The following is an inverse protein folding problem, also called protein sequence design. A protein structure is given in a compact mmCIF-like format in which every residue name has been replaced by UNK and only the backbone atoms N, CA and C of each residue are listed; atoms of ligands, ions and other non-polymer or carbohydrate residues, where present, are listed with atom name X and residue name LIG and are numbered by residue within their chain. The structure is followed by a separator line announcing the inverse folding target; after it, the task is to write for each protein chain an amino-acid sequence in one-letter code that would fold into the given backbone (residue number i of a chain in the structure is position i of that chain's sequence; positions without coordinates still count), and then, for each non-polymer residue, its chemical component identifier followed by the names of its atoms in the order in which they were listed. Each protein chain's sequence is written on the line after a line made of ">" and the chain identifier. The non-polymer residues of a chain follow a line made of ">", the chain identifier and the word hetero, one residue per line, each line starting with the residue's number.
data_IF_220639235881
#
_entry.id   IF_220639235881
#
_cell.length_a   1.000
_cell.length_b   1.000
_cell.length_c   1.000
_cell.angle_alpha   90.00
_cell.angle_beta   90.00
_cell.angle_gamma   90.00
#
_symmetry.space_group_name_H-M   'P 1'
#
loop_
_entity.id
_entity.type
_entity.pdbx_description
1 polymer ?
#
# COMPACT_ATOMS: atom_id res chain seq x y z
N UNK A 1 -0.46 13.70 7.57
CA UNK A 1 -0.28 13.49 6.00
C UNK A 1 1.45 13.34 6.28
N UNK A 2 2.03 12.67 5.59
CA UNK A 2 3.40 12.53 5.38
C UNK A 2 4.14 13.32 3.72
N UNK A 3 5.36 14.14 3.80
CA UNK A 3 5.79 13.98 2.72
C UNK A 3 6.89 13.98 2.97
N UNK A 4 7.54 13.24 1.62
CA UNK A 4 8.81 12.94 1.56
C UNK A 4 8.77 12.53 -0.62
N UNK A 5 9.75 13.70 -0.50
CA UNK A 5 10.20 13.62 -2.04
C UNK A 5 8.64 14.15 -2.97
N UNK A 6 7.94 15.35 -2.63
CA UNK A 6 6.79 15.64 -3.08
C UNK A 6 5.90 14.98 -3.22
N UNK A 7 5.73 13.76 -2.49
CA UNK A 7 4.44 12.88 -2.47
C UNK A 7 3.62 13.07 -1.12
N UNK A 8 2.52 13.30 -1.39
CA UNK A 8 1.61 12.91 -0.64
C UNK A 8 0.86 11.77 0.13
N UNK A 9 0.69 11.02 1.26
CA UNK A 9 0.29 9.86 1.41
C UNK A 9 -0.62 10.25 2.70
N UNK A 10 -2.09 9.56 2.40
CA UNK A 10 -2.76 9.04 3.19
C UNK A 10 -3.41 8.31 3.80
N UNK A 11 -3.76 7.75 4.63
CA UNK A 11 -4.52 6.65 5.17
C UNK A 11 -5.99 6.81 5.87
N UNK A 12 -6.55 5.89 6.11
CA UNK A 12 -7.96 6.28 6.90
C UNK A 12 -7.51 5.80 8.50
N UNK A 13 -7.25 4.62 8.78
CA UNK A 13 -7.25 3.62 9.91
C UNK A 13 -5.82 3.44 10.39
N UNK A 14 -5.14 2.86 11.63
CA UNK A 14 -3.97 2.29 11.64
C UNK A 14 -4.27 0.79 11.83
N UNK A 15 -3.73 -0.19 11.69
CA UNK A 15 -3.02 -1.73 11.59
C UNK A 15 -1.92 -1.88 12.17
N UNK A 16 -2.59 -2.79 13.34
CA UNK A 16 -1.46 -3.20 14.28
C UNK A 16 -1.47 -4.89 13.37
N UNK A 17 -0.68 -5.57 13.27
CA UNK A 17 -0.30 -6.49 12.58
C UNK A 17 -0.38 -7.61 13.48
N UNK A 18 -1.13 -9.00 12.86
CA UNK A 18 -1.58 -10.22 13.24
C UNK A 18 -0.86 -11.22 14.68
N UNK A 19 0.49 -10.82 14.32
CA UNK A 19 1.52 -10.97 15.45
C UNK A 19 1.29 -10.66 16.51
N UNK A 20 0.61 -9.65 16.98
CA UNK A 20 0.44 -8.71 18.54
C UNK A 20 -0.59 -9.62 19.28
N UNK A 21 -0.65 -9.94 20.51
CA UNK A 21 -1.45 -10.35 21.09
C UNK A 21 -2.13 -8.79 22.12
N UNK A 22 -3.24 -8.97 22.69
CA UNK A 22 -3.72 -7.94 23.83
C UNK A 22 -4.11 -6.80 22.99
N UNK A 23 -4.92 -6.70 21.94
CA UNK A 23 -5.14 -5.40 20.94
C UNK A 23 -6.48 -5.01 21.98
N UNK A 24 -6.80 -3.56 21.84
CA UNK A 24 -8.11 -3.11 22.29
C UNK A 24 -8.88 -3.46 21.35
N UNK A 25 -10.39 -3.26 21.65
CA UNK A 25 -11.54 -3.09 20.59
C UNK A 25 -11.24 -2.33 19.22
N UNK A 26 -10.99 -0.92 19.15
CA UNK A 26 -10.33 -0.35 18.26
C UNK A 26 -9.41 -0.80 17.19
N UNK A 27 -8.68 -1.37 17.50
CA UNK A 27 -7.28 -2.18 16.74
C UNK A 27 -8.08 -3.40 16.69
N UNK A 28 -8.30 -4.45 17.08
CA UNK A 28 -8.91 -5.92 16.43
C UNK A 28 -10.21 -5.18 14.71
N UNK A 29 -11.28 -3.71 15.62
CA UNK A 29 -11.61 -3.53 14.61
C UNK A 29 -11.19 -3.23 13.29
N UNK A 30 -10.08 -2.45 13.78
CA UNK A 30 -9.22 -1.84 12.55
C UNK A 30 -9.01 -2.86 12.10
N UNK A 31 -8.12 -4.04 12.46
CA UNK A 31 -7.62 -5.31 12.10
C UNK A 31 -8.40 -5.88 11.10
N UNK A 32 -9.77 -6.21 11.62
CA UNK A 32 -10.76 -7.09 10.62
C UNK A 32 -11.06 -6.17 9.69
N UNK A 33 -11.03 -4.52 9.45
CA UNK A 33 -11.65 -3.82 8.32
C UNK A 33 -10.38 -4.28 7.12
N UNK A 34 -9.17 -4.41 7.86
CA UNK A 34 -8.17 -4.49 6.71
C UNK A 34 -7.79 -6.11 6.34
N UNK A 35 -7.94 -7.33 7.37
CA UNK A 35 -8.38 -8.25 6.49
C UNK A 35 -9.53 -8.64 5.63
N UNK A 36 -10.55 -8.10 5.90
CA UNK A 36 -11.42 -8.07 5.34
C UNK A 36 -11.55 -7.60 3.92
N UNK A 37 -10.81 -6.12 3.99
CA UNK A 37 -10.62 -5.70 2.70
C UNK A 37 -9.35 -5.94 1.49
N UNK A 38 -8.66 -7.36 2.25
CA UNK A 38 -7.33 -8.03 1.51
C UNK A 38 -8.29 -9.26 0.53
N UNK A 39 -9.43 -9.86 1.42
CA UNK A 39 -10.26 -10.76 1.03
C UNK A 39 -11.51 -10.26 -0.62
N UNK A 40 -11.78 -9.01 -0.33
CA UNK A 40 -12.56 -8.38 -1.18
C UNK A 40 -13.60 -8.17 -0.77
N UNK A 41 -13.85 -8.13 1.00
CA UNK A 41 -15.36 -8.50 1.77
C UNK A 41 -15.16 -6.86 2.03
N UNK A 42 -15.17 -5.50 1.72
CA UNK A 42 -15.43 -4.42 2.21
C UNK A 42 -17.04 -3.55 1.59
N UNK A 43 -17.54 -2.54 2.45
CA UNK A 43 -18.73 -2.06 2.48
C UNK A 43 -18.47 -0.77 1.32
N UNK A 44 -19.61 -0.22 1.49
CA UNK A 44 -20.15 0.46 0.35
C UNK A 44 -19.21 2.24 1.35
N UNK A 45 -19.07 2.55 2.69
CA UNK A 45 -18.72 3.30 3.19
C UNK A 45 -17.21 3.34 3.00
N UNK A 46 -16.58 2.27 2.84
CA UNK A 46 -15.28 2.10 2.94
C UNK A 46 -14.87 2.71 0.88
N UNK A 47 -15.64 2.22 0.35
CA UNK A 47 -15.41 2.68 -1.15
C UNK A 47 -16.09 4.21 -1.32
N UNK A 48 -17.04 4.85 -0.51
CA UNK A 48 -17.33 6.19 -0.14
C UNK A 48 -16.28 7.33 0.21
N UNK A 49 -15.43 6.36 1.11
CA UNK A 49 -14.30 6.80 1.82
C UNK A 49 -13.10 7.18 0.76
N UNK A 50 -12.33 6.08 -0.40
CA UNK A 50 -11.70 6.26 -1.30
C UNK A 50 -12.20 7.25 -2.26
N UNK A 51 -13.58 7.57 -2.51
CA UNK A 51 -13.81 8.41 -3.49
C UNK A 51 -13.35 10.10 -3.13
N UNK A 52 -14.38 9.82 -2.06
CA UNK A 52 -14.37 11.39 -1.26
C UNK A 52 -12.36 11.86 -1.03
N UNK A 53 -11.82 10.95 -0.92
CA UNK A 53 -10.40 11.26 -0.68
C UNK A 53 -10.01 11.70 -2.29
N UNK A 54 -9.80 10.91 -2.94
CA UNK A 54 -9.87 11.57 -4.56
C UNK A 54 -10.19 12.47 -5.21
N UNK A 55 -11.69 12.97 -4.43
CA UNK A 55 -12.09 14.07 -4.64
C UNK A 55 -11.31 15.25 -4.23
N UNK A 56 -10.85 15.25 -3.18
CA UNK A 56 -10.15 16.08 -2.33
C UNK A 56 -8.75 16.21 -2.49
N UNK A 57 -8.15 15.24 -3.23
CA UNK A 57 -6.93 15.18 -4.27
C UNK A 57 -6.99 16.08 -5.50
N UNK A 58 -8.02 15.89 -6.71
CA UNK A 58 -7.92 16.19 -7.66
C UNK A 58 -8.83 17.23 -7.52
N UNK A 59 -8.86 18.20 -6.33
CA UNK A 59 -9.66 19.65 -6.22
C UNK A 59 -10.72 19.51 -7.67
N UNK A 60 -11.51 18.73 -7.86
CA UNK A 60 -12.44 18.42 -8.10
C UNK A 60 -12.15 18.62 -10.10
N UNK A 61 -10.29 18.70 -10.78
CA UNK A 61 -9.91 18.42 -11.71
C UNK A 61 -9.68 16.99 -11.78
N UNK A 62 -10.76 16.30 -12.52
CA UNK A 62 -10.60 14.64 -12.51
C UNK A 62 -9.70 14.48 -13.77
N UNK A 63 -9.62 15.64 -14.65
CA UNK A 63 -9.07 14.87 -16.27
C UNK A 63 -7.98 15.06 -16.23
N UNK A 64 -7.08 15.62 -15.51
CA UNK A 64 -5.61 15.55 -15.45
C UNK A 64 -4.88 14.47 -14.68
N UNK A 65 -5.86 14.04 -13.85
CA UNK A 65 -5.54 12.65 -13.11
C UNK A 65 -5.78 10.81 -13.56
N UNK A 66 -5.23 10.20 -13.14
CA UNK A 66 -5.44 8.85 -13.00
C UNK A 66 -5.10 8.01 -11.92
N UNK A 67 -5.63 7.31 -11.45
CA UNK A 67 -5.99 6.09 -10.28
C UNK A 67 -5.66 5.11 -10.60
N UNK A 68 -4.61 4.34 -10.34
CA UNK A 68 -3.90 3.14 -10.16
C UNK A 68 -3.84 2.56 -9.10
N UNK A 69 -3.50 0.90 -9.13
CA UNK A 69 -3.02 0.33 -7.68
C UNK A 69 -2.07 0.08 -7.61
N UNK A 70 -1.21 -0.19 -6.45
CA UNK A 70 -0.26 -0.79 -6.46
C UNK A 70 -0.26 -2.56 -6.68
N UNK A 71 0.59 -3.08 -7.08
CA UNK A 71 0.48 -4.14 -7.63
C UNK A 71 0.56 -5.73 -6.51
N UNK A 72 -0.25 -6.43 -6.76
CA UNK A 72 -0.41 -7.48 -5.70
C UNK A 72 0.63 -8.80 -6.34
N UNK A 73 0.61 -9.67 -5.52
CA UNK A 73 1.50 -11.31 -6.02
C UNK A 73 0.89 -11.53 -6.97
N UNK A 74 -0.47 -12.15 -7.72
CA UNK A 74 -0.90 -12.27 -8.97
C UNK A 74 -2.22 -11.27 -8.87
N UNK A 75 -2.57 -11.43 -10.35
CA UNK A 75 -4.01 -10.92 -11.26
C UNK A 75 -4.72 -11.10 -10.14
N UNK A 76 -5.08 -12.57 -9.75
CA UNK A 76 -6.07 -13.02 -9.31
C UNK A 76 -6.35 -12.49 -7.60
N UNK A 77 -5.10 -11.88 -7.09
CA UNK A 77 -5.36 -11.27 -6.19
C UNK A 77 -5.23 -9.96 -6.19
N UNK A 78 -5.25 -9.37 -7.03
CA UNK A 78 -5.54 -8.18 -7.61
C UNK A 78 -6.67 -7.80 -8.01
N UNK A 79 -7.54 -8.86 -8.54
CA UNK A 79 -8.92 -8.22 -9.14
C UNK A 79 -9.48 -8.46 -7.42
N UNK A 80 -9.27 -10.00 -6.90
CA UNK A 80 -10.42 -9.85 -5.40
C UNK A 80 -10.07 -8.74 -4.99
N UNK A 81 -9.03 -8.03 -4.28
CA UNK A 81 -8.69 -7.33 -3.71
C UNK A 81 -9.53 -6.25 -4.05
N UNK A 82 -9.53 -5.31 -5.44
CA UNK A 82 -9.30 -4.19 -5.64
C UNK A 82 -10.71 -4.11 -6.77
N UNK A 83 -10.96 -5.03 -7.19
CA UNK A 83 -11.82 -5.26 -8.35
C UNK A 83 -13.27 -4.62 -7.93
N UNK A 84 -14.12 -4.38 -7.01
CA UNK A 84 -15.20 -3.97 -6.91
C UNK A 84 -14.77 -2.76 -6.27
N UNK A 85 -13.79 -2.31 -5.64
CA UNK A 85 -13.33 -0.65 -5.88
C UNK A 85 -13.06 0.16 -7.09
N UNK A 86 -12.24 -0.77 -7.92
CA UNK A 86 -11.96 -0.18 -9.47
C UNK A 86 -13.75 0.00 -9.95
N UNK A 87 -14.70 -0.98 -9.84
CA UNK A 87 -15.86 -0.72 -10.31
C UNK A 87 -16.43 0.34 -9.85
N UNK A 88 -16.14 0.62 -8.88
CA UNK A 88 -16.97 1.51 -7.98
C UNK A 88 -17.15 3.09 -8.18
N UNK A 89 -15.47 3.03 -8.72
CA UNK A 89 -14.67 4.16 -8.65
C UNK A 89 -15.13 4.71 -10.55
N UNK A 90 -14.75 3.76 -11.39
CA UNK A 90 -15.47 3.96 -12.77
C UNK A 90 -16.43 4.13 -12.54
N UNK A 91 -17.61 3.79 -11.76
CA UNK A 91 -19.13 3.91 -12.04
C UNK A 91 -19.48 5.64 -11.51
N UNK A 92 -18.58 5.75 -10.17
CA UNK A 92 -18.78 7.09 -9.71
C UNK A 92 -17.97 8.65 -10.10
N UNK A 93 -16.89 8.87 -10.60
CA UNK A 93 -15.92 9.54 -11.33
C UNK A 93 -15.99 10.12 -12.84
N UNK A 94 -14.93 10.61 -13.15
CA UNK A 94 -14.74 10.89 -14.47
C UNK A 94 -12.96 10.40 -14.52
N UNK A 95 -12.64 10.47 -13.21
CA UNK A 95 -11.15 9.94 -13.52
C UNK A 95 -10.45 8.76 -14.23
N UNK A 96 -9.33 8.19 -15.21
CA UNK A 96 -9.13 7.19 -15.66
C UNK A 96 -8.82 6.28 -14.24
N UNK A 97 -9.36 5.08 -14.75
CA UNK A 97 -9.13 4.19 -13.33
C UNK A 97 -8.34 2.95 -14.01
N UNK A 98 -7.49 2.45 -13.42
CA UNK A 98 -6.68 1.49 -14.08
C UNK A 98 -5.87 0.37 -12.71
N UNK A 99 -6.67 -1.04 -13.44
CA UNK A 99 -6.39 -1.87 -12.19
C UNK A 99 -4.97 -2.61 -12.21
N UNK A 100 -4.51 -2.71 -13.72
CA UNK A 100 -3.04 -3.37 -14.13
C UNK A 100 -2.09 -2.45 -14.67
N UNK A 101 -2.02 -1.40 -14.15
CA UNK A 101 -1.13 -0.24 -14.77
C UNK A 101 0.27 -0.84 -14.35
N UNK A 102 0.40 -1.47 -12.84
CA UNK A 102 1.73 -2.28 -12.70
C UNK A 102 1.38 -3.48 -12.32
N UNK A 103 2.32 -4.24 -12.83
CA UNK A 103 2.41 -5.60 -12.72
C UNK A 103 4.01 -6.41 -12.36
N UNK A 104 4.28 -7.43 -11.93
CA UNK A 104 5.78 -7.70 -11.82
C UNK A 104 5.57 -8.40 -12.65
N UNK A 105 7.34 -8.56 -13.84
CA UNK A 105 7.68 -9.22 -15.00
C UNK A 105 7.76 -10.53 -14.90
N UNK A 106 7.91 -10.92 -13.61
CA UNK A 106 8.57 -12.19 -12.87
C UNK A 106 7.53 -12.67 -11.77
N UNK A 107 7.27 -13.90 -12.03
CA UNK A 107 6.25 -14.55 -10.83
C UNK A 107 7.56 -14.58 -9.94
N UNK A 108 7.32 -13.28 -8.75
CA UNK A 108 8.33 -13.90 -7.74
C UNK A 108 8.25 -14.85 -6.71
N UNK A 109 9.25 -16.11 -6.91
CA UNK A 109 9.38 -16.94 -6.29
C UNK A 109 10.00 -16.08 -4.56
N UNK A 110 8.95 -16.52 -3.50
CA UNK A 110 9.11 -16.07 -2.02
C UNK A 110 10.31 -15.79 -1.85
N UNK A 111 11.00 -14.69 -1.45
CA UNK A 111 12.13 -14.30 -1.78
C UNK A 111 12.87 -14.60 -0.46
N UNK A 112 13.11 -15.96 0.08
CA UNK A 112 13.83 -16.26 1.28
C UNK A 112 15.22 -16.53 0.89
N UNK A 113 15.87 -16.26 0.16
CA UNK A 113 17.07 -16.61 -0.62
C UNK A 113 17.91 -15.55 -1.08
N UNK A 114 17.41 -14.28 -1.22
CA UNK A 114 18.54 -13.46 -1.93
C UNK A 114 18.38 -12.27 -0.59
N UNK A 115 19.80 -11.50 -0.62
CA UNK A 115 19.83 -10.65 0.21
C UNK A 115 19.41 -9.45 -0.85
N UNK A 116 18.52 -8.42 0.25
CA UNK A 116 18.16 -7.29 -0.14
C UNK A 116 19.33 -6.20 -0.69
N UNK A 117 19.09 -6.24 -2.61
CA UNK A 117 20.66 -5.73 -2.79
C UNK A 117 20.00 -5.20 -4.38
N UNK A 118 19.35 -3.90 -4.48
CA UNK A 118 19.94 -3.80 -6.18
C UNK A 118 18.96 -4.52 -7.37
N UNK A 119 18.48 -5.50 -7.04
CA UNK A 119 17.79 -6.39 -8.09
C UNK A 119 15.95 -5.80 -7.91
N UNK A 120 15.70 -5.80 -7.06
CA UNK A 120 14.16 -5.51 -7.06
C UNK A 120 13.40 -4.46 -8.04
N UNK A 121 14.34 -3.15 -8.19
CA UNK A 121 13.69 -2.03 -8.70
C UNK A 121 13.41 -2.25 -10.15
N UNK A 122 14.10 -3.60 -10.84
CA UNK A 122 13.51 -3.48 -12.24
C UNK A 122 12.46 -4.70 -12.58
N UNK A 123 11.84 -5.36 -11.67
CA UNK A 123 10.81 -5.85 -11.87
C UNK A 123 9.28 -5.39 -11.92
N UNK A 124 9.13 -3.95 -11.42
CA UNK A 124 7.61 -3.54 -11.80
C UNK A 124 7.13 -3.21 -13.41
N UNK A 125 6.51 -3.95 -13.93
CA UNK A 125 6.07 -3.36 -15.43
C UNK A 125 4.96 -2.39 -14.83
N UNK A 126 5.38 -1.31 -16.22
CA UNK A 126 4.10 -0.17 -15.98
C UNK A 126 3.95 0.24 -17.39
N UNK A 127 2.41 0.51 -17.72
CA UNK A 127 1.60 0.26 -18.85
C UNK A 127 1.91 2.14 -18.58
N UNK A 128 2.72 2.95 -19.56
CA UNK A 128 3.30 3.94 -19.59
C UNK A 128 2.40 5.12 -19.54
N UNK A 129 0.87 4.90 -20.58
CA UNK A 129 0.26 6.33 -20.85
C UNK A 129 -1.24 5.83 -20.02
N UNK A 130 -0.98 5.13 -18.67
CA UNK A 130 -1.87 5.47 -17.54
C UNK A 130 -1.24 6.42 -17.06
N UNK A 131 0.18 6.45 -17.19
CA UNK A 131 0.77 7.46 -16.35
C UNK A 131 0.95 9.04 -16.58
N UNK A 132 1.60 8.88 -17.68
CA UNK A 132 2.19 10.05 -18.33
C UNK A 132 1.56 11.46 -18.90
N UNK A 133 2.12 12.23 -18.08
CA UNK A 133 1.42 13.51 -18.10
C UNK A 133 0.43 13.80 -16.85
N UNK A 134 0.28 12.64 -16.49
CA UNK A 134 -1.22 12.76 -15.16
C UNK A 134 -0.58 12.90 -13.97
N UNK A 135 -1.47 13.49 -13.39
CA UNK A 135 -1.31 13.69 -11.96
C UNK A 135 -2.22 12.08 -11.67
N UNK A 136 -0.92 11.21 -10.39
CA UNK A 136 -1.15 10.00 -10.29
C UNK A 136 -1.39 9.49 -8.93
N UNK A 137 -2.75 9.09 -8.92
CA UNK A 137 -3.36 8.68 -7.20
C UNK A 137 -2.95 6.92 -6.90
N UNK A 138 -1.69 6.48 -6.70
CA UNK A 138 -1.29 5.15 -6.24
C UNK A 138 -2.18 4.52 -4.81
N UNK A 139 -3.36 3.63 -4.75
CA UNK A 139 -4.06 2.93 -3.70
C UNK A 139 -3.47 1.92 -3.87
N UNK A 140 -3.04 1.08 -1.94
CA UNK A 140 -3.39 -0.30 -1.50
C UNK A 140 -4.01 0.61 -0.42
N UNK A 141 -3.96 -1.49 0.34
CA UNK A 141 -4.38 -1.61 1.32
C UNK A 141 -3.24 -1.41 2.54
N UNK A 142 -2.16 -1.39 2.66
CA UNK A 142 -1.69 -0.96 3.96
C UNK A 142 -0.04 -0.29 3.53
N UNK A 143 0.05 0.36 3.77
CA UNK A 143 1.49 1.16 3.83
C UNK A 143 2.53 0.67 5.45
N UNK A 144 3.26 0.21 5.16
CA UNK A 144 4.00 -0.24 6.52
C UNK A 144 5.38 0.37 5.95
N UNK A 145 6.55 0.66 5.31
CA UNK A 145 7.33 1.21 5.43
C UNK A 145 7.50 2.41 4.29
N UNK A 146 6.27 1.83 3.17
CA UNK A 146 6.09 2.76 1.69
C UNK A 146 7.41 2.35 0.69
N UNK A 147 8.11 1.61 1.04
CA UNK A 147 9.27 1.23 0.27
C UNK A 147 8.98 0.94 -0.97
N UNK A 148 7.39 0.13 -1.72
CA UNK A 148 6.88 -0.85 -2.94
C UNK A 148 6.09 0.88 -3.33
N UNK A 149 5.48 1.43 -2.60
CA UNK A 149 4.82 3.13 -3.04
C UNK A 149 6.08 3.74 -3.45
N UNK A 150 7.24 3.97 -2.57
CA UNK A 150 7.99 4.82 -2.75
C UNK A 150 9.29 4.50 -3.97
N UNK A 151 9.54 2.60 -5.22
CA UNK A 151 9.60 2.55 -6.21
C UNK A 151 8.79 2.93 -6.66
N UNK A 152 7.15 2.18 -7.01
CA UNK A 152 6.49 2.59 -7.60
C UNK A 152 6.42 4.37 -8.73
N UNK A 153 5.99 4.96 -7.28
CA UNK A 153 6.36 6.21 -7.72
C UNK A 153 7.24 7.06 -8.04
N UNK A 154 8.50 6.92 -7.92
CA UNK A 154 10.06 6.57 -8.71
C UNK A 154 9.57 6.42 -10.35
N UNK A 155 8.95 5.01 -10.29
CA UNK A 155 9.11 4.53 -11.37
C UNK A 155 7.96 4.99 -12.37
N UNK A 156 6.90 5.59 -11.62
CA UNK A 156 5.62 6.57 -12.48
C UNK A 156 6.41 7.94 -13.12
N UNK A 157 7.39 8.75 -11.95
CA UNK A 157 7.68 10.01 -11.92
C UNK A 157 8.86 9.89 -13.12
N UNK A 158 9.70 8.62 -13.45
CA UNK A 158 10.70 8.50 -14.17
C UNK A 158 10.18 8.73 -15.97
N UNK A 159 8.89 7.63 -15.72
CA UNK A 159 7.93 7.53 -17.26
C UNK A 159 6.94 8.73 -17.21
N UNK A 160 7.59 10.01 -16.70
CA UNK A 160 6.69 11.28 -17.28
C UNK A 160 5.50 11.47 -16.25
N UNK A 161 4.86 10.90 -15.21
CA UNK A 161 4.23 11.45 -14.80
C UNK A 161 4.39 12.94 -13.61
N UNK A 162 3.24 13.64 -13.81
CA UNK A 162 3.70 14.95 -13.42
C UNK A 162 3.48 14.88 -11.50
N UNK A 163 2.49 14.45 -10.67
CA UNK A 163 2.80 13.95 -9.04
C UNK A 163 1.92 12.64 -9.08
N UNK A 164 2.64 12.12 -7.77
CA UNK A 164 2.26 10.99 -7.43
C UNK A 164 1.59 11.30 -6.09
N UNK A 165 0.69 10.99 -5.66
CA UNK A 165 -0.39 10.22 -4.49
C UNK A 165 -0.25 9.41 -4.07
N UNK A 166 -0.53 8.68 -2.58
CA UNK A 166 -0.74 7.68 -2.17
C UNK A 166 -1.76 7.75 -0.97
N UNK A 167 -2.72 6.83 -1.27
CA UNK A 167 -3.99 6.34 -0.67
C UNK A 167 -4.29 5.58 -0.33
N UNK A 168 -4.17 5.31 1.23
CA UNK A 168 -3.70 3.72 2.13
C UNK A 168 -5.16 3.64 2.46
N UNK A 169 -5.57 2.31 2.99
CA UNK A 169 -6.63 1.89 3.61
C UNK A 169 -6.14 2.37 5.29
N UNK A 170 -5.02 1.30 5.40
CA UNK A 170 -4.15 1.45 6.53
C UNK A 170 -2.14 1.70 6.42
N UNK A 171 -1.92 2.47 7.84
CA UNK A 171 -1.03 2.42 8.02
C UNK A 171 -0.39 1.45 9.36
N UNK A 172 0.11 0.81 9.03
CA UNK A 172 1.01 -0.37 9.82
C UNK A 172 1.87 0.58 11.14
N UNK A 173 1.08 0.31 12.43
CA UNK A 173 2.27 0.77 13.70
C UNK A 173 2.46 -0.46 14.48
N UNK A 174 3.18 -0.81 15.23
CA UNK A 174 4.04 -1.46 16.16
C UNK A 174 3.73 -1.27 17.59
N UNK A 175 2.63 -1.13 18.37
CA UNK A 175 2.62 -1.16 19.55
C UNK A 175 3.78 -2.04 20.48
N UNK A 176 3.90 -1.48 21.41
CA UNK A 176 4.75 -2.03 23.13
C UNK A 176 3.37 -3.10 23.17
N UNK A 177 3.51 -3.80 22.40
CA UNK A 177 2.38 -5.01 23.34
C UNK A 177 2.85 -6.65 22.31
N UNK A 178 2.49 -7.39 23.36
CA UNK A 178 3.64 -8.76 22.98
C UNK A 178 3.58 -9.62 22.27
N UNK A 179 3.81 -10.46 21.56
CA UNK A 179 3.69 -10.97 20.45
C UNK A 179 3.75 -12.58 20.46
N UNK A 180 2.22 -13.22 19.54
CA UNK A 180 2.06 -14.64 19.72
C UNK A 180 3.23 -15.22 19.60
N UNK A 181 3.36 -16.80 20.38
CA UNK A 181 4.38 -17.44 20.13
C UNK A 181 4.42 -18.40 19.16
N UNK A 182 5.57 -18.30 18.34
CA UNK A 182 5.44 -19.22 17.16
C UNK A 182 5.10 -20.13 17.27
N UNK A 183 3.52 -21.06 17.13
CA UNK A 183 3.47 -21.93 16.51
C UNK A 183 4.15 -22.68 15.01
N UNK A 184 4.86 -23.19 15.08
CA UNK A 184 6.17 -24.27 14.19
C UNK A 184 5.29 -24.57 13.18
N UNK A 185 4.15 -24.21 13.19
CA UNK A 185 3.48 -24.72 11.02
C UNK A 185 3.02 -23.72 10.39
N UNK A 186 3.87 -22.13 10.61
CA UNK A 186 3.29 -21.26 9.43
C UNK A 186 4.73 -20.66 9.73
N UNK A 187 5.74 -20.80 8.68
CA UNK A 187 7.31 -20.40 8.68
C UNK A 187 7.36 -19.47 7.99
N UNK A 188 6.78 -19.15 6.95
CA UNK A 188 7.41 -18.62 5.84
C UNK A 188 6.36 -16.91 5.51
N UNK A 189 5.60 -16.18 5.95
CA UNK A 189 5.09 -14.83 6.19
C UNK A 189 5.80 -14.29 7.32
N UNK A 190 6.03 -14.66 8.79
CA UNK A 190 5.91 -14.16 9.78
C UNK A 190 7.80 -13.56 10.22
N UNK A 191 8.14 -14.43 9.46
CA UNK A 191 9.70 -13.91 10.15
C UNK A 191 10.30 -12.70 9.31
N UNK A 192 9.93 -12.43 7.90
CA UNK A 192 10.11 -11.07 7.16
C UNK A 192 9.51 -9.86 8.03
N UNK A 193 8.15 -10.03 8.46
CA UNK A 193 7.97 -9.02 9.30
C UNK A 193 7.99 -8.65 10.74
N UNK A 194 8.83 -10.08 11.15
CA UNK A 194 9.15 -9.78 12.78
C UNK A 194 10.86 -8.95 12.77
N UNK A 195 11.53 -9.50 11.27
CA UNK A 195 12.81 -8.47 10.97
C UNK A 195 12.55 -7.02 11.01
N UNK A 196 11.65 -6.92 10.46
CA UNK A 196 11.06 -5.50 9.79
C UNK A 196 10.94 -4.63 11.07
N UNK A 197 10.05 -5.28 11.91
CA UNK A 197 9.56 -4.93 13.42
C UNK A 197 10.82 -4.44 14.46
N UNK A 198 11.55 -5.42 14.48
CA UNK A 198 12.85 -5.11 15.33
C UNK A 198 13.71 -3.99 14.49
N UNK A 199 13.69 -3.98 13.09
CA UNK A 199 14.70 -2.85 12.75
C UNK A 199 14.06 -1.48 12.67
N UNK A 200 13.04 -1.44 12.71
CA UNK A 200 11.67 -0.28 13.19
C UNK A 200 12.11 -0.18 14.58
N UNK A 201 12.06 -1.12 15.21
CA UNK A 201 12.37 -0.66 16.86
C UNK A 201 13.42 -0.09 17.32
N UNK A 202 14.51 -0.53 16.55
CA UNK A 202 15.86 -0.02 16.56
C UNK A 202 15.96 1.34 16.03
N UNK A 203 15.92 1.01 15.56
CA UNK A 203 15.46 2.81 14.24
C UNK A 203 15.02 4.03 15.15
N UNK A 204 14.01 3.37 15.78
CA UNK A 204 13.23 4.82 16.85
C UNK A 204 13.91 4.97 18.26
N UNK A 205 14.77 3.97 18.90
CA UNK A 205 15.15 4.36 19.67
C UNK A 205 16.92 4.58 19.57
N UNK A 206 17.21 4.83 18.30
CA UNK A 206 18.87 5.87 18.25
C UNK A 206 18.48 7.35 19.06
N UNK A 207 19.70 7.65 19.71
CA UNK A 207 19.71 8.85 20.30
C UNK A 207 19.51 9.63 19.09
N UNK A 208 19.21 11.13 19.17
CA UNK A 208 19.01 12.03 17.62
C UNK A 208 20.64 12.30 17.69
N UNK A 209 21.04 12.20 16.45
CA UNK A 209 22.53 12.60 15.92
C UNK A 209 22.89 14.65 16.35
N UNK A 210 23.53 14.38 17.70
CA UNK A 210 23.98 15.58 17.91
C UNK A 210 25.13 16.28 16.80
N UNK A 211 24.04 17.08 16.39
CA UNK A 211 24.82 18.40 15.46
C UNK A 211 25.22 19.42 16.02
#
# INVERSE_FOLDING_TARGET
>A
MYIKNNHSIRWKIQYVPTYYEGLNEDQERDQRIVLNFKDGNYNDDLMLWFRQNIWKLTEGDEYSWSVCFLPCSSDEEQQKRFGKLEQYLKENTRIEIHLSTFGYVEKQEPSHYIGKSDIDLMNIALHVPDVYMKNVILIDDIITTGETFNRTAEQAMRMGANSIHGLFLAKTIHPDLPMKEKNSHREDDDSIIREEAEIMNKLSNLPPEDN
#
